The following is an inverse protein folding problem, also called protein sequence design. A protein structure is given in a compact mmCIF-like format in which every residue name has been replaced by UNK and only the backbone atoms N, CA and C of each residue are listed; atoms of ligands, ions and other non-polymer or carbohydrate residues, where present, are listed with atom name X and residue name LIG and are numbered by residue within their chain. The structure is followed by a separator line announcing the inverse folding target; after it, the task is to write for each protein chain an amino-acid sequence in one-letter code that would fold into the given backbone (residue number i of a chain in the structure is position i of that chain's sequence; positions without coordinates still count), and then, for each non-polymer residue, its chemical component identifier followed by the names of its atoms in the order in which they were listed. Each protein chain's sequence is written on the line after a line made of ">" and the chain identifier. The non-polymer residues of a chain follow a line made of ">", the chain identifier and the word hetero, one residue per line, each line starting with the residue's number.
data_IF_957904128066
#
_entry.id   IF_957904128066
#
_cell.length_a   1.000
_cell.length_b   1.000
_cell.length_c   1.000
_cell.angle_alpha   90.00
_cell.angle_beta   90.00
_cell.angle_gamma   90.00
#
_symmetry.space_group_name_H-M   'P 1'
#
loop_
_entity.id
_entity.type
_entity.pdbx_description
1 polymer ?
#
# COMPACT_ATOMS: atom_id res chain seq x y z
N UNK A 1 -6.46 -15.25 -1.61
CA UNK A 1 -5.20 -14.79 -2.42
C UNK A 1 -5.67 -13.89 -3.60
N UNK A 2 -5.40 -12.55 -3.50
CA UNK A 2 -5.70 -11.26 -4.54
C UNK A 2 -4.40 -10.59 -5.16
N UNK A 3 -4.24 -10.42 -6.64
CA UNK A 3 -3.60 -10.28 -7.51
C UNK A 3 -2.78 -8.71 -6.83
N UNK A 4 -1.66 -8.62 -7.37
CA UNK A 4 -0.53 -7.45 -7.21
C UNK A 4 -1.71 -6.69 -8.10
N UNK A 5 -2.30 -6.31 -8.68
CA UNK A 5 -2.82 -5.52 -9.66
C UNK A 5 -3.93 -5.38 -8.80
N UNK A 6 -4.88 -6.19 -8.26
CA UNK A 6 -5.90 -6.07 -7.51
C UNK A 6 -5.71 -4.94 -6.03
N UNK A 7 -4.76 -5.28 -5.38
CA UNK A 7 -3.86 -4.59 -4.45
C UNK A 7 -3.37 -3.48 -4.62
N UNK A 8 -2.86 -3.37 -5.64
CA UNK A 8 -2.12 -1.51 -5.80
C UNK A 8 -3.45 -0.85 -6.10
N UNK A 9 -4.68 -1.46 -7.57
CA UNK A 9 -5.73 -0.85 -7.35
C UNK A 9 -6.52 -0.05 -6.48
N UNK A 10 -6.40 -0.99 -5.10
CA UNK A 10 -6.78 -0.57 -3.83
C UNK A 10 -6.42 0.11 -3.34
N UNK A 11 -4.81 0.71 -2.80
CA UNK A 11 -4.34 1.48 -2.55
C UNK A 11 -3.94 2.90 -3.06
N UNK A 12 -4.25 2.42 -4.43
CA UNK A 12 -4.26 3.81 -5.37
C UNK A 12 -5.65 4.83 -4.86
N UNK A 13 -6.47 3.69 -5.02
CA UNK A 13 -8.29 4.65 -4.58
C UNK A 13 -7.77 4.98 -2.79
N UNK A 14 -6.82 4.11 -2.01
CA UNK A 14 -6.66 4.90 -0.83
C UNK A 14 -5.91 6.37 -1.27
N UNK A 15 -4.88 6.60 -1.27
CA UNK A 15 -4.11 7.50 -1.81
C UNK A 15 -5.02 8.57 -1.91
N UNK A 16 -6.09 8.41 -3.19
CA UNK A 16 -6.65 9.43 -3.92
C UNK A 16 -7.43 9.49 -3.49
N UNK A 17 -8.76 9.26 -2.06
CA UNK A 17 -9.46 9.54 -1.52
C UNK A 17 -8.89 10.19 -0.17
N UNK A 18 -8.10 9.40 0.50
CA UNK A 18 -7.48 9.99 1.96
C UNK A 18 -6.21 10.57 2.12
N UNK A 19 -5.27 10.36 1.37
CA UNK A 19 -4.24 11.17 1.69
C UNK A 19 -4.29 12.56 0.44
N UNK A 20 -4.20 12.39 -1.09
CA UNK A 20 -4.21 13.83 -1.86
C UNK A 20 -5.07 15.16 -1.69
N UNK A 21 -6.62 15.03 -1.28
CA UNK A 21 -7.57 15.41 -0.97
C UNK A 21 -6.50 16.97 0.42
N UNK A 22 -5.87 16.45 1.30
CA UNK A 22 -5.48 16.75 2.10
C UNK A 22 -3.86 17.41 2.09
N UNK A 23 -3.39 17.18 1.16
CA UNK A 23 -2.25 17.79 0.52
C UNK A 23 -2.45 19.53 0.20
N UNK A 24 -1.56 19.92 0.27
CA UNK A 24 -1.24 21.47 -0.09
C UNK A 24 -1.20 21.60 -1.69
N UNK A 25 -1.94 22.70 -1.88
CA UNK A 25 -2.46 22.41 -3.44
C UNK A 25 -1.47 22.58 -4.19
N UNK A 26 -0.45 22.66 -4.08
CA UNK A 26 1.00 23.11 -4.97
C UNK A 26 1.46 21.79 -5.13
N UNK A 27 1.29 20.83 -4.31
CA UNK A 27 1.27 18.97 -4.32
C UNK A 27 0.31 18.48 -5.05
N UNK A 28 -0.83 18.60 -5.20
CA UNK A 28 -1.77 17.96 -5.57
C UNK A 28 -2.15 17.96 -6.95
N UNK A 29 -1.16 19.22 -8.02
CA UNK A 29 -1.18 19.05 -9.34
C UNK A 29 -0.55 17.52 -10.06
N UNK A 30 0.53 17.63 -8.93
CA UNK A 30 1.65 16.53 -9.73
C UNK A 30 1.24 15.20 -9.12
N UNK A 31 0.44 15.10 -8.37
CA UNK A 31 -0.18 13.92 -7.40
C UNK A 31 -0.82 12.24 -8.42
N UNK A 32 -1.62 12.71 -9.12
CA UNK A 32 -2.31 12.17 -10.27
C UNK A 32 -1.00 11.17 -11.27
N UNK A 33 0.25 12.17 -11.65
CA UNK A 33 1.32 11.63 -12.16
C UNK A 33 1.93 10.62 -10.94
N UNK A 34 2.51 11.16 -10.10
CA UNK A 34 2.91 10.59 -8.76
C UNK A 34 2.75 8.99 -9.00
N UNK A 35 0.97 9.15 -8.78
CA UNK A 35 0.21 7.66 -8.65
C UNK A 35 0.31 7.00 -9.45
N UNK A 36 0.50 7.11 -10.63
CA UNK A 36 0.93 6.75 -11.81
C UNK A 36 2.42 5.87 -12.24
N UNK A 37 2.78 6.72 -11.57
CA UNK A 37 5.13 6.34 -11.59
C UNK A 37 5.13 5.67 -10.37
N UNK A 38 3.81 5.76 -9.66
CA UNK A 38 3.84 4.62 -8.00
C UNK A 38 3.82 3.09 -8.32
N UNK A 39 2.62 3.27 -9.53
CA UNK A 39 1.84 1.94 -9.67
C UNK A 39 2.59 1.60 -10.74
N UNK A 40 3.69 1.91 -11.75
CA UNK A 40 4.24 1.46 -12.55
C UNK A 40 5.66 0.82 -11.66
N UNK A 41 6.37 1.29 -11.20
CA UNK A 41 7.86 1.36 -10.29
C UNK A 41 7.03 0.31 -8.81
N UNK A 42 6.31 0.12 -8.05
CA UNK A 42 5.46 -0.20 -7.66
C UNK A 42 5.20 -1.51 -7.59
N UNK A 43 4.98 -1.77 -8.63
CA UNK A 43 4.04 -3.36 -9.58
C UNK A 43 5.91 -4.41 -9.32
N UNK A 44 6.87 -3.52 -9.76
CA UNK A 44 8.31 -4.47 -9.75
C UNK A 44 8.63 -4.79 -8.49
N UNK A 45 8.95 -3.56 -7.46
CA UNK A 45 8.97 -3.49 -6.05
C UNK A 45 8.10 -4.77 -5.24
N UNK A 46 7.04 -4.62 -4.89
CA UNK A 46 6.23 -5.43 -4.95
C UNK A 46 6.30 -6.69 -5.36
N UNK A 47 6.35 -7.18 -6.54
CA UNK A 47 6.58 -8.47 -7.27
C UNK A 47 8.03 -9.18 -6.82
N UNK A 48 9.35 -8.41 -6.55
CA UNK A 48 10.35 -8.61 -5.95
C UNK A 48 10.59 -9.17 -4.59
N UNK A 49 9.74 -8.76 -3.72
CA UNK A 49 9.23 -9.40 -2.33
C UNK A 49 9.19 -11.17 -2.44
N UNK A 50 8.42 -11.59 -3.20
CA UNK A 50 8.58 -12.91 -3.71
C UNK A 50 9.24 -13.89 -3.09
N UNK A 51 10.78 -13.24 -3.40
CA UNK A 51 12.18 -13.85 -3.13
C UNK A 51 12.22 -13.80 -1.65
N UNK A 52 11.62 -12.96 -0.97
CA UNK A 52 12.31 -12.21 0.29
C UNK A 52 11.96 -13.21 1.46
N UNK A 53 12.93 -14.08 2.18
CA UNK A 53 12.91 -15.21 3.05
C UNK A 53 12.16 -14.90 4.38
N UNK A 54 11.65 -13.58 4.81
CA UNK A 54 10.73 -13.33 5.52
C UNK A 54 9.70 -13.32 5.10
N UNK A 55 9.61 -12.80 3.80
CA UNK A 55 7.81 -12.77 3.38
C UNK A 55 7.44 -14.18 3.33
N UNK A 56 8.60 -15.00 2.46
CA UNK A 56 7.87 -16.30 2.51
C UNK A 56 7.90 -17.30 3.85
N UNK A 57 8.30 -17.02 4.87
CA UNK A 57 8.28 -17.38 5.69
C UNK A 57 6.77 -16.80 6.57
N UNK A 58 6.70 -15.62 6.47
CA UNK A 58 5.01 -15.33 7.00
C UNK A 58 3.46 -15.38 6.24
N UNK A 59 4.00 -16.38 4.95
CA UNK A 59 2.81 -16.81 3.66
C UNK A 59 2.42 -15.89 3.68
N UNK A 60 3.10 -14.73 3.25
CA UNK A 60 1.64 -13.10 2.85
C UNK A 60 1.66 -13.26 1.45
N UNK A 61 2.80 -13.99 0.43
CA UNK A 61 2.58 -14.03 -0.76
C UNK A 61 3.35 -15.18 -1.37
N UNK A 62 2.54 -15.55 -2.46
CA UNK A 62 2.91 -16.58 -3.10
C UNK A 62 4.27 -16.58 -4.08
N UNK A 63 4.49 -17.80 -4.80
CA UNK A 63 5.16 -18.11 -5.48
C UNK A 63 4.93 -16.92 -7.34
N UNK A 64 3.78 -16.95 -7.33
CA UNK A 64 3.06 -16.26 -8.59
C UNK A 64 3.15 -14.77 -8.01
N UNK A 65 3.46 -14.28 -6.82
CA UNK A 65 3.48 -13.24 -6.89
C UNK A 65 1.52 -12.63 -6.24
N UNK A 66 0.81 -13.38 -5.70
CA UNK A 66 -0.53 -13.13 -5.16
C UNK A 66 -0.32 -12.85 -3.78
N UNK A 67 -1.08 -11.87 -3.25
CA UNK A 67 -0.98 -11.50 -1.81
C UNK A 67 -1.87 -12.03 -1.05
N UNK A 68 -1.81 -12.93 0.02
CA UNK A 68 -2.59 -12.80 1.36
C UNK A 68 -2.97 -11.52 2.30
N UNK A 69 -3.74 -10.83 1.06
CA UNK A 69 -4.09 -9.47 2.29
C UNK A 69 -4.51 -9.46 3.48
N UNK A 70 -5.46 -10.54 4.04
CA UNK A 70 -5.95 -10.94 5.60
C UNK A 70 -4.69 -11.38 6.60
N UNK A 71 -3.21 -11.99 6.32
CA UNK A 71 -2.38 -12.10 6.45
C UNK A 71 -1.59 -11.38 6.83
N UNK A 72 -1.24 -10.17 5.83
CA UNK A 72 -0.56 -9.20 5.64
C UNK A 72 -1.32 -7.82 6.56
N UNK A 73 -2.60 -8.20 6.46
CA UNK A 73 -3.29 -6.76 7.63
C UNK A 73 -3.10 -7.51 9.13
N UNK A 74 -2.91 -8.48 9.36
CA UNK A 74 -2.56 -9.02 10.66
C UNK A 74 -1.27 -9.12 11.15
N UNK A 75 -0.07 -9.00 10.25
CA UNK A 75 0.92 -9.20 10.70
C UNK A 75 1.44 -7.37 10.38
N UNK A 76 0.96 -6.36 10.06
CA UNK A 76 1.36 -4.75 9.26
C UNK A 76 0.09 -4.38 10.82
N UNK A 77 -1.20 -4.55 11.25
CA UNK A 77 -1.49 -3.90 12.13
C UNK A 77 -1.02 -3.00 13.34
N UNK A 78 -0.58 -4.14 14.04
CA UNK A 78 0.22 -4.07 15.58
C UNK A 78 1.28 -2.95 15.62
N UNK A 79 2.04 -3.06 14.28
CA UNK A 79 3.57 -2.49 14.03
C UNK A 79 3.11 -0.81 14.36
N UNK A 80 1.83 -0.62 13.49
CA UNK A 80 1.21 0.70 14.03
C UNK A 80 -0.20 1.19 15.49
N UNK A 81 0.43 0.91 16.27
CA UNK A 81 0.09 1.00 17.63
C UNK A 81 0.04 2.34 17.71
N UNK A 82 1.55 2.63 17.45
CA UNK A 82 2.18 3.88 17.58
C UNK A 82 1.81 4.70 15.98
N UNK A 83 2.28 5.50 15.57
CA UNK A 83 2.07 6.75 14.69
C UNK A 83 3.64 6.34 14.16
N UNK A 84 3.91 5.77 12.74
CA UNK A 84 4.94 5.43 12.25
C UNK A 84 4.94 6.51 10.99
N UNK A 85 6.41 6.47 10.33
CA UNK A 85 5.86 7.55 9.36
C UNK A 85 6.34 6.30 8.35
N UNK A 86 5.75 6.77 6.90
CA UNK A 86 5.57 6.13 5.92
C UNK A 86 5.86 7.22 5.07
N UNK A 87 7.19 6.54 3.97
CA UNK A 87 7.40 7.60 3.04
C UNK A 87 7.01 7.07 1.91
N UNK A 88 6.28 8.02 0.89
CA UNK A 88 5.59 7.77 -0.39
C UNK A 88 6.00 8.28 -1.37
N UNK A 89 6.51 7.53 -2.10
CA UNK A 89 7.55 8.42 -3.58
C UNK A 89 6.80 9.42 -4.05
N UNK A 90 7.12 10.39 -4.31
CA UNK A 90 6.57 11.50 -4.82
C UNK A 90 5.63 12.19 -4.29
N UNK A 91 5.54 12.16 -3.11
CA UNK A 91 4.61 13.14 -2.26
C UNK A 91 4.84 13.25 -0.76
N UNK A 92 5.91 11.94 -0.59
CA UNK A 92 6.75 12.91 0.89
C UNK A 92 6.51 11.84 2.05
N UNK A 93 6.73 12.17 3.05
CA UNK A 93 6.69 11.61 4.42
C UNK A 93 5.53 11.65 4.97
N UNK A 94 4.49 10.95 5.40
CA UNK A 94 3.65 10.94 6.26
C UNK A 94 3.20 9.99 7.60
N UNK A 95 2.49 10.49 8.31
CA UNK A 95 2.71 9.37 9.41
C UNK A 95 1.23 8.69 9.42
N UNK A 96 0.71 7.66 9.66
CA UNK A 96 0.14 6.33 9.45
C UNK A 96 0.05 5.53 11.34
N UNK A 97 -1.14 5.61 11.66
CA UNK A 97 -1.95 4.43 12.80
C UNK A 97 -2.57 3.32 12.39
N UNK A 98 -3.27 2.92 13.25
CA UNK A 98 -4.12 1.63 13.01
C UNK A 98 -5.29 2.02 12.28
N UNK A 99 -5.72 3.45 12.51
CA UNK A 99 -7.20 3.54 11.70
C UNK A 99 -6.84 3.89 9.92
N UNK A 100 -5.46 4.36 9.80
CA UNK A 100 -5.04 4.30 8.08
C UNK A 100 -4.47 2.83 7.42
N UNK A 101 -3.71 2.12 8.58
CA UNK A 101 -4.06 0.75 8.14
C UNK A 101 -5.35 -0.44 7.79
N UNK A 102 -6.34 0.10 8.31
CA UNK A 102 -7.43 -0.37 8.94
C UNK A 102 -8.29 -0.11 7.21
N UNK A 103 -8.30 1.40 7.06
CA UNK A 103 -8.80 1.97 6.05
C UNK A 103 -8.06 1.82 4.12
N UNK A 104 -6.29 1.52 4.79
CA UNK A 104 -6.31 1.20 3.60
C UNK A 104 -6.68 -0.53 2.89
N UNK A 105 -6.63 -1.54 3.97
CA UNK A 105 -7.30 -3.07 4.16
C UNK A 105 -8.40 -3.00 3.05
N UNK A 106 -9.59 -2.04 3.84
CA UNK A 106 -10.86 -2.18 3.47
C UNK A 106 -11.02 -1.36 1.57
N UNK A 107 -9.74 -0.61 1.48
CA UNK A 107 -10.05 -0.14 -0.25
C UNK A 107 -9.12 -0.99 -1.06
N UNK A 108 -8.15 -1.67 -0.30
CA UNK A 108 -7.86 -3.04 -0.91
C UNK A 108 -9.14 -4.24 -1.15
N UNK A 109 -9.59 -4.53 -0.04
CA UNK A 109 -10.61 -5.71 -0.26
C UNK A 109 -11.92 -5.34 -1.12
N UNK A 110 -11.97 -3.86 -0.82
CA UNK A 110 -13.10 -3.64 -2.06
C UNK A 110 -12.80 -3.07 -3.34
N UNK A 111 -11.60 -3.52 -3.93
CA UNK A 111 -11.27 -3.64 -5.19
C UNK A 111 -11.29 -5.32 -5.91
N UNK A 112 -11.48 -6.09 -4.74
CA UNK A 112 -11.40 -6.98 -5.35
C UNK A 112 -12.71 -7.90 -6.15
#
# INVERSE_FOLDING_TARGET
>A
MITIDQAMRGAVRFIDTEILPHLPTGKGIGAGIAVALIMDGGKERILALRENPVVQMMGVMDEAGNINIDRLYNAARPKFEQRLPVSIPFIGELTFDQNDVDKLYRYIKEAV
#
